data_IF_129752291663
#
_entry.id   IF_129752291663
#
_cell.length_a   1.000
_cell.length_b   1.000
_cell.length_c   1.000
_cell.angle_alpha   90.00
_cell.angle_beta   90.00
_cell.angle_gamma   90.00
#
_symmetry.space_group_name_H-M   'P 1'
#
loop_
_entity.id
_entity.type
_entity.pdbx_description
1 polymer ?
#
# COMPACT_ATOMS: atom_id res chain seq x y z
N UNK A 1 -8.32 16.06 12.44
CA UNK A 1 -8.81 15.10 10.85
C UNK A 1 -10.65 15.13 10.38
N UNK A 2 -11.64 15.35 11.45
CA UNK A 2 -12.68 15.36 10.97
C UNK A 2 -12.64 17.30 10.19
N UNK A 3 -12.09 17.70 10.62
CA UNK A 3 -12.38 19.80 9.92
C UNK A 3 -11.62 19.69 8.91
N UNK A 4 -10.61 18.80 8.82
CA UNK A 4 -9.70 18.79 7.65
C UNK A 4 -10.50 18.09 6.60
N UNK A 5 -11.45 16.88 7.01
CA UNK A 5 -11.99 16.08 6.01
C UNK A 5 -13.41 17.37 5.73
N UNK A 6 -13.94 17.73 6.88
CA UNK A 6 -14.90 18.83 6.20
C UNK A 6 -14.75 19.85 5.00
N UNK A 7 -13.58 20.39 5.69
CA UNK A 7 -12.61 21.65 4.83
C UNK A 7 -12.41 20.84 3.43
N UNK A 8 -11.82 19.66 3.26
CA UNK A 8 -11.41 19.02 2.12
C UNK A 8 -13.09 18.73 1.07
N UNK A 9 -14.07 18.56 2.16
CA UNK A 9 -15.25 18.15 1.42
C UNK A 9 -16.15 19.70 0.61
N UNK A 10 -15.62 20.94 1.22
CA UNK A 10 -16.78 21.88 1.13
C UNK A 10 -16.16 22.13 -0.33
N UNK A 11 -16.70 22.45 -1.49
CA UNK A 11 -16.97 22.86 -2.57
C UNK A 11 -16.63 21.62 -3.75
N UNK A 12 -16.34 20.71 -3.32
CA UNK A 12 -16.48 19.33 -3.98
C UNK A 12 -17.32 19.49 -5.17
N UNK A 13 -18.38 20.06 -5.96
CA UNK A 13 -19.08 20.01 -6.57
C UNK A 13 -18.54 20.66 -7.60
N UNK A 14 -18.51 21.98 -7.39
CA UNK A 14 -17.54 23.11 -8.45
C UNK A 14 -16.57 22.91 -8.85
N UNK A 15 -15.36 22.30 -8.31
CA UNK A 15 -14.62 21.62 -8.24
C UNK A 15 -14.23 20.35 -9.60
N UNK A 16 -15.26 19.24 -9.42
CA UNK A 16 -15.13 18.31 -10.03
C UNK A 16 -16.22 19.05 -11.80
N UNK A 17 -17.10 19.77 -11.13
CA UNK A 17 -17.39 20.52 -12.48
C UNK A 17 -17.29 21.46 -13.43
N UNK A 18 -16.05 22.27 -12.80
CA UNK A 18 -14.83 22.70 -13.43
C UNK A 18 -13.86 21.62 -14.23
N UNK A 19 -13.56 20.77 -13.79
CA UNK A 19 -12.37 19.87 -14.10
C UNK A 19 -12.62 18.35 -14.69
N UNK A 20 -14.38 18.13 -14.94
CA UNK A 20 -15.02 17.56 -15.74
C UNK A 20 -15.65 18.09 -17.03
N UNK A 21 -14.79 17.22 -18.02
CA UNK A 21 -15.40 17.47 -19.72
C UNK A 21 -16.14 16.45 -19.87
N UNK A 22 -17.35 16.58 -20.51
CA UNK A 22 -18.54 15.62 -21.35
C UNK A 22 -17.86 14.68 -22.56
N UNK A 23 -16.49 15.51 -23.12
CA UNK A 23 -15.94 14.41 -24.43
C UNK A 23 -15.30 13.71 -23.58
N UNK A 24 -14.82 13.38 -22.42
CA UNK A 24 -13.75 12.73 -21.46
C UNK A 24 -14.45 11.46 -21.06
N UNK A 25 -13.64 10.00 -21.11
CA UNK A 25 -13.87 9.23 -20.41
C UNK A 25 -12.96 8.92 -19.33
N UNK A 26 -14.03 8.59 -18.15
CA UNK A 26 -13.19 8.80 -16.89
C UNK A 26 -13.94 7.23 -16.41
N UNK A 27 -12.56 6.83 -15.96
CA UNK A 27 -12.41 5.74 -14.64
C UNK A 27 -12.73 6.26 -13.28
N UNK A 28 -13.58 6.16 -12.86
CA UNK A 28 -13.89 6.25 -11.40
C UNK A 28 -12.94 5.17 -10.08
N UNK A 29 -11.85 5.42 -9.37
CA UNK A 29 -11.19 4.57 -8.38
C UNK A 29 -11.57 5.61 -6.75
N UNK A 30 -12.23 4.28 -6.29
CA UNK A 30 -12.31 4.65 -4.65
C UNK A 30 -11.51 4.27 -3.84
N UNK A 31 -10.73 4.48 -3.32
CA UNK A 31 -9.91 4.41 -1.83
C UNK A 31 -9.83 5.32 -0.73
N UNK A 32 -10.37 4.34 0.23
CA UNK A 32 -10.84 4.99 1.76
C UNK A 32 -9.48 5.64 2.22
N UNK A 33 -8.55 4.88 2.30
CA UNK A 33 -7.38 5.31 3.03
C UNK A 33 -5.85 5.28 2.27
N UNK A 34 -4.89 5.33 2.52
CA UNK A 34 -3.55 5.08 2.09
C UNK A 34 -2.81 3.68 1.87
N UNK A 35 -3.23 2.85 3.00
CA UNK A 35 -3.33 1.55 2.54
C UNK A 35 -4.03 0.75 1.22
N UNK A 36 -5.67 1.13 1.34
CA UNK A 36 -6.17 0.80 -0.23
C UNK A 36 -5.67 1.39 -1.50
N UNK A 37 -4.93 2.88 -1.32
CA UNK A 37 -4.83 3.22 -2.46
C UNK A 37 -3.55 2.31 -3.24
N UNK A 38 -2.40 2.25 -1.67
CA UNK A 38 -1.53 1.12 -2.15
C UNK A 38 -1.86 -0.15 -2.83
N UNK A 39 -2.98 -0.44 -2.91
CA UNK A 39 -3.78 -1.94 -3.46
C UNK A 39 -4.39 -1.44 -4.57
N UNK A 40 -5.36 0.13 -4.90
CA UNK A 40 -5.71 0.63 -6.37
C UNK A 40 -4.69 0.87 -7.08
N UNK A 41 -3.61 1.31 -6.65
CA UNK A 41 -2.58 2.15 -7.42
C UNK A 41 -1.69 1.24 -8.38
N UNK A 42 -1.46 0.19 -8.35
CA UNK A 42 -1.17 -1.07 -9.48
C UNK A 42 -2.46 -1.33 -10.88
N UNK A 43 -3.96 -1.47 -10.41
CA UNK A 43 -4.68 -0.84 -11.28
C UNK A 43 -4.78 0.46 -12.00
N UNK A 44 -4.39 1.16 -11.79
CA UNK A 44 -4.17 2.93 -11.89
C UNK A 44 -3.14 2.74 -12.79
N UNK A 45 -1.50 2.39 -12.07
CA UNK A 45 -0.83 2.72 -13.44
C UNK A 45 -1.04 1.46 -14.52
N UNK A 46 -1.18 0.12 -14.65
CA UNK A 46 -1.70 -0.80 -15.57
C UNK A 46 -3.13 0.31 -16.61
N UNK A 47 -4.29 0.52 -16.34
CA UNK A 47 -5.16 1.31 -16.69
C UNK A 47 -4.46 2.58 -17.97
N UNK A 48 -3.62 3.15 -17.17
CA UNK A 48 -2.82 4.41 -17.72
C UNK A 48 -2.04 3.74 -19.07
N UNK A 49 -1.06 2.42 -18.60
CA UNK A 49 -0.15 2.24 -19.48
C UNK A 49 -0.75 1.80 -20.72
N UNK A 50 -1.93 0.94 -20.55
CA UNK A 50 -3.06 0.31 -21.29
C UNK A 50 -3.78 1.28 -22.60
N UNK A 51 -4.63 2.25 -21.56
CA UNK A 51 -5.19 2.68 -22.26
C UNK A 51 -4.89 4.77 -21.90
N UNK A 52 -3.94 5.19 -22.35
CA UNK A 52 -3.61 6.16 -22.01
C UNK A 52 -4.32 7.96 -21.83
N UNK A 53 -5.70 7.93 -22.59
CA UNK A 53 -6.62 8.30 -23.17
C UNK A 53 -7.99 8.67 -22.24
N UNK A 54 -7.39 7.69 -21.48
CA UNK A 54 -8.79 7.49 -20.04
C UNK A 54 -8.15 8.42 -19.30
N UNK A 55 -9.15 8.84 -18.78
CA UNK A 55 -9.23 10.06 -17.13
C UNK A 55 -9.51 9.48 -16.22
N UNK A 56 -8.72 9.46 -15.20
CA UNK A 56 -8.31 8.57 -13.82
C UNK A 56 -9.45 10.01 -13.03
N UNK A 57 -10.77 9.32 -12.36
CA UNK A 57 -10.76 10.02 -10.85
C UNK A 57 -10.76 9.35 -9.55
N UNK A 58 -9.61 9.54 -8.73
CA UNK A 58 -9.55 9.24 -7.31
C UNK A 58 -10.50 9.98 -6.28
N UNK A 59 -11.39 9.05 -5.83
CA UNK A 59 -11.36 9.78 -4.74
C UNK A 59 -10.89 8.96 -2.92
N UNK A 60 -11.14 9.76 -1.98
CA UNK A 60 -10.38 9.51 -0.82
C UNK A 60 -11.72 9.51 0.08
N UNK A 61 -11.42 8.88 1.33
CA UNK A 61 -12.44 8.84 2.13
C UNK A 61 -11.80 9.57 3.57
N UNK A 62 -10.61 9.06 3.51
CA UNK A 62 -9.75 9.70 4.59
C UNK A 62 -8.84 10.35 4.30
N UNK A 63 -8.48 11.72 5.34
CA UNK A 63 -7.09 12.50 5.32
C UNK A 63 -5.93 11.95 5.51
N UNK A 64 -5.92 10.46 5.86
CA UNK A 64 -4.70 9.73 5.40
C UNK A 64 -4.40 9.59 4.02
N UNK A 65 -5.17 9.42 3.32
CA UNK A 65 -4.92 9.00 2.29
C UNK A 65 -4.97 10.15 0.97
N UNK A 66 -6.05 10.79 1.02
CA UNK A 66 -6.00 12.21 0.03
C UNK A 66 -4.72 13.27 0.72
N UNK A 67 -4.32 13.59 1.81
CA UNK A 67 -3.18 14.29 2.07
C UNK A 67 -1.91 14.05 1.64
N UNK A 68 -0.82 12.63 1.47
CA UNK A 68 -0.30 12.23 1.38
C UNK A 68 -0.65 11.92 -0.61
N UNK A 69 -1.29 11.79 -1.10
CA UNK A 69 -1.85 11.69 -2.30
C UNK A 69 -2.69 12.19 -3.13
N UNK A 70 -3.28 13.54 -3.23
CA UNK A 70 -3.96 14.32 -3.97
C UNK A 70 -2.82 15.06 -4.84
N UNK A 71 -1.26 14.99 -4.82
CA UNK A 71 -0.74 15.20 -6.29
C UNK A 71 -0.24 13.65 -6.84
N UNK A 72 -0.84 12.91 -7.02
CA UNK A 72 -0.78 11.85 -7.50
C UNK A 72 -0.61 11.90 -9.10
N UNK A 73 0.41 12.10 -9.64
CA UNK A 73 0.79 12.65 -11.35
C UNK A 73 -0.67 11.49 -12.20
N UNK A 74 -0.38 10.02 -11.66
CA UNK A 74 -1.30 9.09 -12.60
C UNK A 74 -3.27 9.27 -12.33
N UNK A 75 -3.69 9.92 -11.79
CA UNK A 75 -4.73 10.87 -11.70
C UNK A 75 -5.07 12.08 -11.77
N UNK A 76 -5.96 12.20 -13.13
CA UNK A 76 -6.71 13.41 -13.38
C UNK A 76 -7.10 14.54 -12.26
N UNK A 77 -8.24 13.73 -11.56
CA UNK A 77 -8.63 14.16 -10.62
C UNK A 77 -8.93 13.63 -9.38
N UNK A 78 -8.26 14.17 -8.65
CA UNK A 78 -8.30 13.53 -7.20
C UNK A 78 -9.53 14.28 -6.25
N UNK A 79 -10.06 14.24 -5.13
CA UNK A 79 -10.74 14.87 -4.68
C UNK A 79 -11.57 13.71 -3.12
N UNK A 80 -11.95 14.30 -2.40
CA UNK A 80 -12.94 13.41 -1.35
C UNK A 80 -13.89 13.16 -1.55
N UNK A 81 -14.48 11.74 -1.47
CA UNK A 81 -15.69 11.21 -1.80
C UNK A 81 -16.69 11.75 -0.95
N UNK A 82 -17.89 12.23 -1.83
CA UNK A 82 -18.85 13.29 -0.59
C UNK A 82 -19.47 12.13 0.10
N UNK A 83 -20.26 13.00 1.64
CA UNK A 83 -21.21 11.88 2.24
C UNK A 83 -22.39 11.23 1.56
N UNK A 84 -22.20 10.19 1.67
CA UNK A 84 -23.05 9.27 1.00
C UNK A 84 -24.92 9.53 1.71
N UNK A 85 -25.15 10.26 0.56
CA UNK A 85 -26.77 10.41 0.75
C UNK A 85 -27.02 10.43 -0.43
N UNK A 86 -28.50 10.22 -0.67
CA UNK A 86 -28.94 10.26 -1.84
C UNK A 86 -29.12 10.98 -2.88
N UNK A 87 -29.06 12.99 -2.61
CA UNK A 87 -28.45 13.85 -3.30
C UNK A 87 -27.48 13.69 -3.27
N UNK A 88 -26.09 13.22 -2.34
CA UNK A 88 -25.00 13.31 -3.15
C UNK A 88 -24.15 12.27 -3.92
N UNK A 89 -25.01 11.41 -3.92
CA UNK A 89 -24.23 10.29 -4.77
C UNK A 89 -24.86 10.43 -6.04
N UNK A 90 -26.04 10.30 -5.98
CA UNK A 90 -26.64 11.13 -7.59
C UNK A 90 -26.12 12.12 -8.11
N UNK A 91 -25.60 13.10 -7.57
CA UNK A 91 -25.28 14.34 -8.47
C UNK A 91 -24.00 13.80 -8.78
N UNK A 92 -22.75 13.29 -7.33
CA UNK A 92 -21.49 13.42 -7.84
C UNK A 92 -21.50 12.27 -9.15
N UNK A 93 -22.25 11.29 -9.16
CA UNK A 93 -22.32 10.08 -10.21
C UNK A 93 -22.30 10.84 -11.41
N UNK A 94 -23.65 11.72 -11.59
CA UNK A 94 -24.28 12.27 -12.75
C UNK A 94 -23.07 13.28 -13.45
N UNK A 95 -22.50 13.68 -12.21
CA UNK A 95 -21.34 14.99 -12.71
C UNK A 95 -20.10 13.89 -13.18
N UNK A 96 -19.72 13.20 -12.73
CA UNK A 96 -18.15 11.89 -13.12
C UNK A 96 -18.82 11.51 -14.30
N UNK A 97 -19.93 10.83 -14.23
CA UNK A 97 -20.53 9.99 -15.23
C UNK A 97 -19.72 9.06 -15.77
N UNK A 98 -18.95 7.96 -14.96
CA UNK A 98 -17.68 6.96 -15.04
C UNK A 98 -18.38 5.90 -16.15
N UNK A 99 -17.30 5.74 -16.80
CA UNK A 99 -17.60 4.28 -17.86
C UNK A 99 -17.22 3.25 -16.68
N UNK A 100 -16.54 3.32 -15.85
CA UNK A 100 -16.18 2.17 -14.84
C UNK A 100 -15.86 2.48 -13.59
N UNK A 101 -16.45 1.97 -12.74
CA UNK A 101 -15.98 2.43 -11.61
C UNK A 101 -15.38 1.12 -10.41
N UNK A 102 -14.38 1.40 -9.87
CA UNK A 102 -13.51 0.18 -9.08
C UNK A 102 -13.39 1.01 -8.21
N UNK A 103 -13.68 -0.04 -6.80
CA UNK A 103 -13.64 0.40 -5.19
C UNK A 103 -12.67 -0.86 -4.52
N UNK A 104 -11.78 -0.99 -3.58
CA UNK A 104 -10.69 -1.18 -3.03
C UNK A 104 -11.36 -1.42 -2.05
N UNK A 105 -10.81 -3.18 -1.61
CA UNK A 105 -11.05 -3.83 -0.68
C UNK A 105 -12.86 -4.00 -0.15
N UNK A 106 -13.00 -2.90 0.99
CA UNK A 106 -14.27 -2.83 1.63
C UNK A 106 -15.17 -1.35 1.83
N UNK A 107 -15.33 -0.99 0.84
CA UNK A 107 -16.02 -0.09 0.33
C UNK A 107 -17.48 -0.18 -0.18
N UNK A 108 -18.79 -0.24 0.78
CA UNK A 108 -19.92 -0.78 0.14
C UNK A 108 -21.06 0.76 0.89
N UNK A 109 -21.05 1.89 -0.22
CA UNK A 109 -21.58 2.99 -0.03
C UNK A 109 -23.36 2.46 -0.36
N UNK A 110 -24.47 2.44 0.46
CA UNK A 110 -25.51 2.22 -0.02
C UNK A 110 -26.07 3.24 -0.97
N UNK A 111 -26.37 4.34 -1.30
CA UNK A 111 -26.78 5.35 -1.97
C UNK A 111 -25.76 5.52 -3.39
N UNK A 112 -24.73 5.61 -3.38
CA UNK A 112 -24.00 5.30 -4.44
C UNK A 112 -23.80 3.97 -5.44
N UNK A 113 -23.40 2.33 -4.58
CA UNK A 113 -23.95 1.56 -5.04
C UNK A 113 -25.60 1.22 -5.83
N UNK A 114 -26.44 2.00 -5.07
CA UNK A 114 -27.87 2.14 -5.65
C UNK A 114 -28.03 2.58 -6.79
N UNK A 115 -27.21 3.96 -7.05
CA UNK A 115 -27.34 4.97 -8.20
C UNK A 115 -26.53 4.55 -8.96
N UNK A 116 -25.43 3.51 -8.99
CA UNK A 116 -24.37 2.78 -9.69
C UNK A 116 -25.60 1.72 -10.31
N UNK A 117 -26.18 0.77 -9.76
CA UNK A 117 -26.98 -0.21 -10.25
C UNK A 117 -27.95 0.36 -11.09
N UNK A 118 -29.06 1.64 -10.74
CA UNK A 118 -29.90 1.46 -11.96
C UNK A 118 -29.20 2.49 -12.77
N UNK A 119 -28.17 3.01 -13.03
CA UNK A 119 -27.93 3.84 -14.41
C UNK A 119 -27.06 2.19 -15.20
N UNK A 120 -26.71 1.29 -14.52
CA UNK A 120 -26.11 -0.10 -15.03
C UNK A 120 -24.20 0.05 -15.14
N UNK A 121 -24.13 1.00 -14.73
CA UNK A 121 -22.15 1.15 -14.58
C UNK A 121 -21.88 0.19 -14.40
N UNK A 122 -20.44 -0.32 -14.91
CA UNK A 122 -19.83 -1.76 -14.04
C UNK A 122 -19.12 -1.08 -13.11
N UNK A 123 -18.94 -1.51 -12.46
CA UNK A 123 -18.85 -1.74 -10.76
C UNK A 123 -17.86 -2.94 -10.81
N UNK A 124 -16.52 -2.60 -10.67
CA UNK A 124 -15.70 -3.77 -9.74
C UNK A 124 -15.35 -3.31 -8.02
N UNK A 125 -15.47 -4.53 -7.97
CA UNK A 125 -14.18 -4.84 -6.27
C UNK A 125 -12.84 -5.44 -6.54
N UNK A 126 -11.86 -4.96 -6.02
CA UNK A 126 -10.79 -5.40 -5.92
C UNK A 126 -9.67 -5.42 -4.72
N UNK A 127 -9.30 -6.17 -4.91
CA UNK A 127 -8.32 -6.48 -3.15
C UNK A 127 -9.78 -7.20 -2.31
N UNK A 128 -10.86 -7.59 -2.61
CA UNK A 128 -11.63 -7.80 -1.74
C UNK A 128 -11.43 -8.79 -0.75
N UNK A 129 -11.87 -8.69 0.30
CA UNK A 129 -11.64 -9.49 1.26
C UNK A 129 -12.80 -9.82 2.36
N UNK A 130 -13.58 -11.13 2.80
CA UNK A 130 -14.82 -10.87 3.25
C UNK A 130 -14.54 -12.06 4.50
N UNK A 131 -14.77 -11.76 5.33
CA UNK A 131 -14.97 -13.00 6.52
C UNK A 131 -16.89 -12.84 7.29
N UNK A 132 -16.83 -14.11 7.74
CA UNK A 132 -18.07 -15.06 8.36
C UNK A 132 -18.97 -13.63 9.31
N UNK A 133 -18.08 -12.70 10.02
CA UNK A 133 -18.66 -11.78 10.68
C UNK A 133 -19.31 -10.66 9.99
N UNK A 134 -19.07 -9.98 8.99
CA UNK A 134 -19.52 -9.11 8.28
C UNK A 134 -21.31 -9.78 8.19
N UNK A 135 -22.00 -8.66 8.28
CA UNK A 135 -23.45 -8.51 8.34
C UNK A 135 -24.62 -8.72 6.77
N UNK A 136 -23.07 -9.34 5.54
CA UNK A 136 -23.38 -9.78 4.47
C UNK A 136 -24.26 -11.43 4.65
N UNK A 137 -23.27 -12.18 5.73
CA UNK A 137 -23.45 -13.72 5.85
C UNK A 137 -23.78 -13.78 7.23
N UNK A 138 -24.86 -12.93 7.92
CA UNK A 138 -25.22 -13.26 9.16
C UNK A 138 -27.27 -13.38 8.70
N UNK A 139 -27.83 -14.07 9.85
CA UNK A 139 -29.75 -14.09 9.09
C UNK A 139 -29.83 -13.10 8.95
N UNK A 140 -29.97 -12.09 9.78
CA UNK A 140 -30.43 -10.54 9.20
C UNK A 140 -29.97 -9.79 8.23
N UNK A 141 -28.51 -10.71 6.98
CA UNK A 141 -27.92 -9.80 6.48
C UNK A 141 -28.61 -9.19 4.86
N UNK A 142 -29.92 -9.53 4.60
CA UNK A 142 -30.34 -9.61 3.45
C UNK A 142 -30.50 -8.08 3.02
N UNK A 143 -31.00 -7.27 3.72
CA UNK A 143 -30.77 -5.67 3.62
C UNK A 143 -29.34 -5.06 2.65
N UNK A 144 -28.00 -5.96 3.77
CA UNK A 144 -26.74 -5.59 3.45
C UNK A 144 -26.66 -6.61 1.90
N UNK A 145 -27.04 -7.79 1.71
CA UNK A 145 -26.83 -8.56 0.47
C UNK A 145 -27.35 -7.55 -1.46
N UNK A 146 -28.24 -7.15 -0.74
CA UNK A 146 -28.82 -5.75 -1.97
C UNK A 146 -27.42 -5.14 -2.04
N UNK A 147 -27.04 -4.60 -1.43
CA UNK A 147 -25.71 -3.97 -2.03
C UNK A 147 -24.93 -4.51 -3.12
N UNK A 148 -24.49 -6.07 -2.69
CA UNK A 148 -23.96 -6.25 -3.49
C UNK A 148 -23.96 -6.91 -4.52
N UNK A 149 -25.22 -6.93 -4.75
CA UNK A 149 -25.84 -7.30 -5.96
C UNK A 149 -25.76 -6.33 -7.39
N UNK A 150 -25.15 -4.74 -6.63
CA UNK A 150 -24.83 -4.13 -7.76
C UNK A 150 -23.41 -4.11 -8.43
N UNK A 151 -22.86 -4.89 -7.59
CA UNK A 151 -21.28 -5.27 -8.63
C UNK A 151 -21.46 -6.13 -9.54
N UNK A 152 -20.47 -5.41 -10.46
CA UNK A 152 -20.50 -6.89 -11.93
C UNK A 152 -19.44 -7.51 -11.56
N UNK A 153 -18.72 -7.26 -10.56
CA UNK A 153 -17.60 -8.35 -10.48
C UNK A 153 -16.44 -8.01 -9.50
N UNK A 154 -16.51 -9.42 -8.93
CA UNK A 154 -15.46 -9.18 -7.62
C UNK A 154 -14.06 -10.37 -7.47
N UNK A 155 -13.29 -8.73 -7.51
CA UNK A 155 -11.95 -9.74 -7.56
C UNK A 155 -11.06 -10.02 -5.63
N UNK A 156 -11.26 -10.88 -5.08
CA UNK A 156 -11.24 -11.29 -4.07
C UNK A 156 -9.43 -11.44 -3.52
N UNK A 157 -9.19 -11.76 -2.75
CA UNK A 157 -7.96 -11.81 -1.68
C UNK A 157 -7.41 -13.59 -1.95
N UNK A 158 -8.91 -14.30 -1.46
CA UNK A 158 -8.78 -15.36 -0.89
C UNK A 158 -9.85 -16.27 -1.27
N UNK A 159 -9.24 -17.93 -1.31
CA UNK A 159 -10.85 -19.21 -1.65
C UNK A 159 -11.67 -18.68 -0.93
N UNK A 160 -11.59 -18.08 0.62
CA UNK A 160 -12.51 -18.23 1.84
C UNK A 160 -13.35 -17.24 1.32
N UNK A 161 -13.04 -15.92 0.87
CA UNK A 161 -13.64 -15.04 0.21
C UNK A 161 -14.59 -15.32 -0.84
N UNK A 162 -13.86 -16.21 -1.83
CA UNK A 162 -15.09 -16.50 -3.03
C UNK A 162 -16.00 -17.64 -2.09
N UNK A 163 -15.76 -18.62 -1.43
CA UNK A 163 -16.57 -19.96 -0.68
C UNK A 163 -18.04 -18.68 0.48
N UNK A 164 -17.51 -17.52 0.86
CA UNK A 164 -18.74 -16.96 1.86
C UNK A 164 -19.44 -16.36 0.84
N UNK A 165 -18.71 -15.36 -0.67
CA UNK A 165 -19.85 -14.98 -1.27
C UNK A 165 -20.46 -16.05 -1.96
N UNK A 166 -20.05 -17.04 -2.28
CA UNK A 166 -20.73 -18.03 -3.27
C UNK A 166 -22.46 -19.03 -2.15
N UNK A 167 -21.66 -18.86 -1.14
CA UNK A 167 -22.79 -19.04 -0.25
C UNK A 167 -23.85 -18.35 0.23
N UNK A 168 -24.33 -16.77 -0.13
CA UNK A 168 -25.07 -15.87 -0.32
C UNK A 168 -25.10 -15.27 -2.03
N UNK A 169 -25.05 -16.67 -3.20
CA UNK A 169 -25.37 -17.35 -4.04
C UNK A 169 -24.59 -16.26 -5.18
N UNK A 170 -23.88 -15.36 -4.92
CA UNK A 170 -23.06 -14.47 -5.79
C UNK A 170 -21.77 -14.85 -6.38
N UNK A 171 -21.80 -15.30 -7.69
CA UNK A 171 -21.13 -16.04 -8.69
C UNK A 171 -19.88 -15.23 -9.74
N UNK A 172 -20.31 -14.22 -9.40
CA UNK A 172 -19.50 -12.87 -10.44
C UNK A 172 -18.00 -12.64 -9.40
N UNK A 173 -17.56 -13.77 -9.03
CA UNK A 173 -16.10 -13.89 -8.43
C UNK A 173 -15.12 -14.60 -8.64
N UNK A 174 -13.66 -13.50 -8.35
CA UNK A 174 -12.56 -14.37 -9.22
C UNK A 174 -11.39 -14.12 -7.92
N UNK A 175 -10.56 -15.11 -7.59
CA UNK A 175 -9.84 -15.03 -6.87
C UNK A 175 -7.95 -14.73 -7.42
N UNK A 176 -8.32 -12.99 -7.41
CA UNK A 176 -7.11 -12.42 -7.92
C UNK A 176 -5.84 -12.60 -6.57
N UNK A 177 -6.24 -12.51 -5.89
CA UNK A 177 -4.78 -12.07 -4.53
C UNK A 177 -4.88 -10.40 -3.87
N UNK A 178 -3.89 -10.47 -3.35
CA UNK A 178 -3.76 -8.97 -2.76
C UNK A 178 -2.58 -8.13 -4.05
N UNK A 179 -3.50 -6.82 -4.94
CA UNK A 179 -2.46 -6.21 -5.61
C UNK A 179 -1.46 -5.37 -5.25
N UNK A 180 -0.56 -5.52 -3.79
CA UNK A 180 0.51 -5.16 -3.15
C UNK A 180 1.41 -6.21 -3.78
N UNK A 181 1.05 -7.47 -3.82
CA UNK A 181 2.21 -8.26 -4.24
C UNK A 181 2.87 -7.90 -5.38
N UNK A 182 1.56 -7.37 -6.86
CA UNK A 182 2.34 -7.35 -7.92
C UNK A 182 2.91 -6.25 -7.62
N UNK A 183 2.75 -4.93 -6.97
CA UNK A 183 3.55 -4.05 -6.92
C UNK A 183 5.06 -4.45 -6.44
N UNK A 184 5.34 -5.00 -5.38
CA UNK A 184 6.42 -5.36 -4.27
C UNK A 184 7.26 -6.57 -5.69
N UNK A 185 7.00 -7.36 -6.16
CA UNK A 185 6.78 -8.12 -7.51
C UNK A 185 7.74 -7.60 -8.29
N UNK A 186 7.16 -5.99 -9.15
CA UNK A 186 7.69 -5.34 -10.13
C UNK A 186 9.09 -4.19 -9.45
N UNK A 187 8.95 -4.08 -8.05
CA UNK A 187 9.84 -3.22 -7.24
C UNK A 187 10.98 -3.88 -7.26
N UNK A 188 10.72 -5.06 -7.12
CA UNK A 188 11.94 -6.52 -6.82
C UNK A 188 12.57 -6.55 -8.39
N UNK A 189 11.66 -6.89 -9.17
CA UNK A 189 12.27 -7.41 -10.62
C UNK A 189 12.87 -5.86 -11.33
N UNK A 190 12.79 -4.61 -10.72
CA UNK A 190 13.68 -3.93 -11.57
C UNK A 190 14.48 -3.31 -10.43
N UNK A 191 15.14 -4.42 -9.14
CA UNK A 191 15.99 -3.79 -7.81
C UNK A 191 17.42 -3.76 -8.76
N UNK A 192 17.99 -3.12 -8.33
CA UNK A 192 19.70 -2.76 -8.65
C UNK A 192 20.68 -3.68 -8.27
N UNK A 193 21.47 -3.88 -8.51
CA UNK A 193 22.77 -4.70 -8.30
C UNK A 193 23.49 -3.44 -7.25
N UNK A 194 24.12 -3.92 -5.91
CA UNK A 194 24.76 -3.45 -4.90
C UNK A 194 25.70 -4.21 -4.53
N UNK A 195 27.36 -3.95 -5.83
CA UNK A 195 28.01 -4.66 -5.38
C UNK A 195 28.87 -4.72 -3.73
N UNK A 196 28.23 -3.65 -3.10
CA UNK A 196 29.00 -2.71 -1.88
C UNK A 196 28.43 -3.69 -0.89
N UNK A 197 27.32 -4.43 -0.86
CA UNK A 197 26.60 -5.58 -0.24
C UNK A 197 27.33 -6.83 -0.24
N UNK A 198 27.54 -6.93 -1.47
CA UNK A 198 28.07 -8.62 -1.60
C UNK A 198 29.28 -8.47 -1.36
N UNK A 199 30.37 -7.22 -1.65
CA UNK A 199 31.39 -7.32 -0.74
C UNK A 199 31.70 -7.50 0.44
N UNK A 200 30.62 -6.35 1.09
CA UNK A 200 30.07 -6.05 2.80
C UNK A 200 29.97 -7.77 3.07
N UNK A 201 28.74 -8.48 2.58
CA UNK A 201 28.82 -9.79 3.15
C UNK A 201 29.89 -10.86 3.28
N UNK A 202 30.98 -10.57 2.35
CA UNK A 202 31.54 -11.77 1.81
C UNK A 202 31.54 -13.62 1.63
N UNK A 203 31.48 -14.43 2.64
CA UNK A 203 31.12 -15.43 2.79
C UNK A 203 30.07 -15.83 3.73
N UNK A 204 29.60 -15.04 4.76
CA UNK A 204 28.82 -14.74 5.77
C UNK A 204 27.51 -14.38 4.93
N UNK A 205 26.39 -15.10 6.25
CA UNK A 205 24.86 -14.95 6.08
C UNK A 205 24.85 -13.04 6.70
N UNK A 206 23.62 -12.76 6.29
CA UNK A 206 23.19 -11.43 6.76
C UNK A 206 21.92 -10.91 7.10
N UNK A 207 21.77 -10.24 8.60
CA UNK A 207 20.43 -9.98 8.61
C UNK A 207 20.44 -8.65 8.54
N UNK A 208 19.23 -7.74 8.02
CA UNK A 208 19.26 -6.80 7.59
C UNK A 208 17.42 -6.24 8.77
N UNK A 209 17.82 -5.29 9.61
CA UNK A 209 17.25 -4.24 10.06
C UNK A 209 16.25 -3.42 8.99
N UNK A 210 15.85 -3.76 8.47
CA UNK A 210 14.76 -2.30 7.29
C UNK A 210 13.50 -1.80 7.43
N UNK A 211 14.10 -0.58 7.29
CA UNK A 211 13.06 0.28 7.70
C UNK A 211 12.84 0.73 9.30
N UNK A 212 13.88 0.29 10.22
CA UNK A 212 13.84 0.15 11.37
C UNK A 212 14.02 1.12 12.39
N UNK A 213 13.24 1.75 13.27
CA UNK A 213 13.12 2.38 14.16
C UNK A 213 13.91 2.34 15.52
N UNK A 214 14.39 3.25 16.40
CA UNK A 214 15.03 3.35 17.31
C UNK A 214 15.19 2.43 18.37
N UNK A 215 13.30 2.02 18.88
CA UNK A 215 13.30 0.55 19.48
C UNK A 215 14.08 -0.28 18.96
N UNK A 216 13.61 -0.52 17.13
CA UNK A 216 13.71 -1.75 16.39
C UNK A 216 15.51 -1.62 16.70
N UNK A 217 15.96 -0.24 16.46
CA UNK A 217 17.55 -0.91 16.62
C UNK A 217 18.27 -1.10 17.96
N UNK A 218 17.49 -0.15 19.06
CA UNK A 218 18.50 -0.83 20.13
C UNK A 218 18.13 -2.28 20.66
N UNK A 219 17.00 -2.46 20.63
CA UNK A 219 17.08 -4.09 20.74
C UNK A 219 17.75 -5.18 19.86
N UNK A 220 18.03 -5.13 18.65
CA UNK A 220 18.63 -5.53 17.65
C UNK A 220 21.09 -5.08 17.98
N UNK A 221 20.57 -4.07 18.17
CA UNK A 221 22.11 -3.76 18.67
C UNK A 221 22.44 -4.40 20.12
N UNK A 222 21.73 -4.25 21.04
CA UNK A 222 22.14 -5.38 22.00
C UNK A 222 22.59 -6.85 21.99
N UNK A 223 21.63 -7.65 20.86
CA UNK A 223 22.17 -8.69 20.83
C UNK A 223 23.26 -8.70 19.80
N UNK A 224 23.42 -7.91 18.91
CA UNK A 224 24.47 -7.89 18.01
C UNK A 224 26.39 -7.43 18.94
N UNK A 225 25.87 -6.40 20.00
CA UNK A 225 26.78 -6.42 20.52
C UNK A 225 27.46 -7.88 22.01
N UNK A 226 26.11 -9.25 21.59
CA UNK A 226 26.75 -9.78 22.53
C UNK A 226 27.29 -11.04 21.46
N UNK A 227 26.75 -10.92 20.29
CA UNK A 227 26.99 -12.28 19.44
C UNK A 227 27.44 -11.57 17.95
N UNK A 228 28.56 -11.13 18.04
CA UNK A 228 28.63 -9.55 16.35
C UNK A 228 29.01 -10.93 15.55
N UNK A 229 29.66 -12.23 16.35
CA UNK A 229 30.44 -12.95 14.60
C UNK A 229 29.57 -14.16 14.08
N UNK A 230 28.34 -13.93 14.85
CA UNK A 230 27.10 -14.94 13.96
C UNK A 230 26.89 -15.00 12.45
N UNK A 231 26.64 -13.42 12.41
CA UNK A 231 26.49 -12.96 10.67
C UNK A 231 26.62 -11.80 11.00
N UNK A 232 26.51 -11.30 9.74
CA UNK A 232 26.69 -9.26 9.13
C UNK A 232 25.58 -8.87 9.41
N UNK A 233 25.83 -7.86 9.93
CA UNK A 233 24.25 -6.78 10.24
C UNK A 233 24.05 -5.40 9.40
N UNK A 234 22.91 -5.33 8.84
CA UNK A 234 22.72 -4.17 8.01
C UNK A 234 21.29 -3.44 8.83
N UNK A 235 21.40 -2.05 9.08
CA UNK A 235 20.70 -1.67 9.39
C UNK A 235 20.41 -0.36 8.00
N UNK A 236 19.19 -0.08 7.89
CA UNK A 236 18.37 0.39 7.38
C UNK A 236 17.30 1.41 7.96
N UNK A 237 17.78 2.27 8.65
CA UNK A 237 17.03 3.14 9.66
C UNK A 237 15.60 3.74 8.85
N UNK A 238 14.86 4.24 9.04
CA UNK A 238 13.33 5.12 8.74
C UNK A 238 13.98 6.39 8.82
N UNK A 239 14.58 6.60 9.67
CA UNK A 239 15.04 8.30 9.84
C UNK A 239 16.42 8.37 9.24
N UNK A 240 16.66 8.94 8.84
CA UNK A 240 18.42 9.19 7.88
C UNK A 240 19.26 10.42 8.21
N UNK A 241 18.38 11.12 9.14
CA UNK A 241 19.26 12.22 9.13
C UNK A 241 20.56 12.02 10.79
N UNK A 242 21.58 12.75 10.08
CA UNK A 242 22.81 12.45 10.54
C UNK A 242 22.73 12.38 12.53
N UNK A 243 22.03 13.18 13.17
CA UNK A 243 21.69 12.69 14.05
C UNK A 243 21.29 11.46 14.94
N UNK A 244 20.36 10.96 13.52
CA UNK A 244 19.38 9.14 14.57
C UNK A 244 20.91 8.42 14.13
N UNK A 245 21.48 8.65 12.72
CA UNK A 245 22.40 7.77 12.50
C UNK A 245 23.77 7.94 13.49
N UNK A 246 24.50 9.07 13.86
CA UNK A 246 25.30 9.21 15.22
C UNK A 246 24.78 8.14 16.53
N UNK A 247 23.65 8.32 16.83
CA UNK A 247 22.68 7.93 17.31
C UNK A 247 22.52 6.30 17.61
N UNK A 248 22.46 5.74 16.12
CA UNK A 248 22.66 4.49 16.37
C UNK A 248 23.89 4.21 16.36
N UNK A 249 24.99 4.46 15.86
CA UNK A 249 25.96 4.49 16.07
C UNK A 249 26.81 4.41 17.26
N UNK A 250 26.03 5.05 18.48
CA UNK A 250 26.87 4.88 19.47
C UNK A 250 26.31 3.65 20.45
N UNK A 251 25.70 2.98 20.13
CA UNK A 251 24.48 1.65 20.21
C UNK A 251 25.66 0.38 20.07
N UNK A 252 26.90 0.69 18.97
CA UNK A 252 27.42 -0.61 18.70
C UNK A 252 28.97 -0.26 19.00
N UNK A 253 29.11 -1.72 19.81
CA UNK A 253 30.37 -1.68 20.50
C UNK A 253 31.02 -2.65 19.37
N UNK A 254 30.83 -2.79 18.07
CA UNK A 254 31.76 -3.24 17.07
C UNK A 254 31.90 -2.78 15.93
N UNK A 255 33.11 -3.26 15.15
CA UNK A 255 33.07 -2.07 14.05
C UNK A 255 31.97 -2.75 13.19
N UNK A 256 31.52 -1.13 13.18
CA UNK A 256 30.57 -0.39 11.79
C UNK A 256 31.25 0.01 11.13
N UNK A 257 29.94 0.46 9.46
CA UNK A 257 30.73 1.27 8.37
C UNK A 257 29.37 2.00 8.03
N UNK A 258 29.49 3.00 7.55
CA UNK A 258 28.09 4.10 7.06
C UNK A 258 28.32 3.19 5.40
N UNK A 259 27.09 2.85 4.67
CA UNK A 259 26.71 2.39 3.34
C UNK A 259 27.61 3.90 2.65
N UNK A 260 27.33 4.45 2.62
CA UNK A 260 28.27 6.41 1.79
C UNK A 260 30.05 6.13 2.12
N UNK A 261 30.17 5.40 3.17
CA UNK A 261 31.74 5.66 3.37
C UNK A 261 32.16 3.87 2.92
N UNK A 262 31.26 2.74 2.26
CA UNK A 262 31.97 1.45 2.15
C UNK A 262 33.23 1.28 1.46
N UNK A 263 33.67 2.02 0.62
CA UNK A 263 34.35 2.02 -0.70
C UNK A 263 35.80 2.20 -0.04
N UNK A 264 35.91 2.30 0.97
CA UNK A 264 37.02 2.83 2.16
C UNK A 264 37.26 2.01 3.41
N UNK A 265 36.15 0.82 3.10
CA UNK A 265 35.56 0.13 4.42
C UNK A 265 36.82 -1.13 4.84
N UNK A 266 36.86 -1.08 6.17
CA UNK A 266 38.11 -2.19 7.08
C UNK A 266 36.91 -3.56 6.65
N UNK A 267 37.74 -4.39 6.36
CA UNK A 267 37.42 -5.74 5.77
C UNK A 267 36.44 -6.74 6.69
N UNK A 268 36.95 -5.95 8.09
CA UNK A 268 36.05 -6.51 9.41
C UNK A 268 35.52 -5.96 10.07
N UNK A 269 34.49 -4.80 9.25
CA UNK A 269 33.15 -4.19 9.62
C UNK A 269 31.85 -5.53 9.90
N UNK A 270 31.48 -5.42 11.02
CA UNK A 270 29.98 -6.30 11.55
C UNK A 270 29.42 -5.48 11.34
N UNK A 271 29.18 -4.51 11.32
CA UNK A 271 27.61 -4.22 10.98
C UNK A 271 28.04 -2.58 9.51
N UNK A 272 26.55 -2.89 9.21
CA UNK A 272 26.62 -1.91 7.78
C UNK A 272 25.45 -0.91 8.10
N UNK A 273 25.34 0.20 7.71
CA UNK A 273 24.13 1.17 8.21
C UNK A 273 24.35 1.94 6.91
N UNK A 274 23.19 1.82 6.47
CA UNK A 274 22.35 2.39 5.01
C UNK A 274 22.06 3.93 5.33
N UNK A 275 22.64 4.63 5.11
CA UNK A 275 22.52 6.00 5.19
C UNK A 275 21.93 6.62 3.82
N UNK A 276 21.17 6.37 3.27
CA UNK A 276 20.70 6.83 2.34
C UNK A 276 19.49 6.29 1.78
N UNK A 277 18.66 7.06 1.11
CA UNK A 277 17.25 6.61 0.51
C UNK A 277 16.60 5.80 -0.61
N UNK A 278 16.20 4.75 -0.88
CA UNK A 278 15.69 4.04 -2.21
C UNK A 278 16.32 3.03 -2.51
N UNK A 279 17.26 2.55 -1.52
CA UNK A 279 18.05 1.00 -1.55
C UNK A 279 17.59 0.11 -1.29
N UNK A 280 16.28 0.29 -0.39
CA UNK A 280 16.02 -1.03 0.82
C UNK A 280 15.42 -2.47 0.25
N UNK A 281 14.73 -1.56 -0.66
CA UNK A 281 13.69 -2.81 -1.64
C UNK A 281 14.76 -4.14 -2.20
N UNK A 282 16.24 -3.47 -2.79
CA UNK A 282 17.37 -3.99 -3.32
C UNK A 282 17.50 -4.77 -2.67
N UNK A 283 18.08 -3.73 -1.13
CA UNK A 283 18.81 -4.41 -0.02
C UNK A 283 18.65 -5.77 0.04
N UNK A 284 17.57 -5.93 0.54
CA UNK A 284 16.63 -7.50 0.73
C UNK A 284 17.27 -8.48 0.12
N UNK A 285 17.69 -8.61 -0.79
CA UNK A 285 18.05 -9.55 -1.61
C UNK A 285 19.08 -10.09 -1.24
N UNK A 286 19.82 -9.35 -0.31
CA UNK A 286 21.27 -9.93 0.08
C UNK A 286 21.49 -10.58 1.31
N UNK A 287 20.18 -9.83 2.08
CA UNK A 287 19.62 -10.67 3.42
C UNK A 287 19.51 -12.58 3.65
N UNK A 288 19.53 -12.91 4.60
CA UNK A 288 19.21 -14.02 4.22
C UNK A 288 18.27 -14.04 5.95
N UNK A 289 18.18 -12.99 6.31
CA UNK A 289 16.69 -13.15 7.36
C UNK A 289 16.26 -12.00 7.60
N UNK A 290 15.63 -11.14 7.56
CA UNK A 290 15.15 -9.50 7.83
C UNK A 290 13.71 -9.52 8.71
N UNK A 291 14.19 -8.45 9.44
CA UNK A 291 13.50 -7.80 10.47
C UNK A 291 12.77 -6.42 9.79
N UNK A 292 11.39 -6.57 9.69
CA UNK A 292 10.64 -5.06 9.52
C UNK A 292 10.15 -4.13 10.50
N UNK A 293 11.06 -2.81 10.37
CA UNK A 293 11.16 -2.10 11.73
C UNK A 293 9.30 -1.73 11.72
N UNK A 294 8.59 -1.14 12.57
CA UNK A 294 8.05 -0.34 13.26
C UNK A 294 6.98 -1.44 14.43
N UNK A 295 7.19 -2.36 14.32
CA UNK A 295 6.22 -3.65 15.44
C UNK A 295 6.79 -3.05 16.90
N UNK A 296 7.48 -2.69 16.99
CA UNK A 296 7.32 -2.09 18.53
C UNK A 296 6.97 -0.71 18.94
N UNK A 297 5.94 -0.65 18.36
CA UNK A 297 4.87 0.65 18.55
C UNK A 297 4.87 2.00 17.50
N UNK A 298 5.28 1.56 16.14
CA UNK A 298 5.18 2.75 14.98
C UNK A 298 4.15 2.61 14.26
N UNK A 299 3.97 0.76 14.55
CA UNK A 299 3.52 0.29 12.68
C UNK A 299 3.88 0.14 12.23
N UNK A 300 3.62 -1.38 11.87
CA UNK A 300 4.84 -2.26 11.04
C UNK A 300 5.02 -1.73 9.40
N UNK A 301 5.76 -2.00 9.08
CA UNK A 301 6.49 -0.89 7.81
C UNK A 301 6.19 -2.58 6.62
N UNK A 302 6.39 -1.57 5.51
CA UNK A 302 6.16 -3.44 4.36
C UNK A 302 6.53 -4.69 4.54
N UNK A 303 6.09 -5.64 5.33
CA UNK A 303 6.95 -6.68 5.14
C UNK A 303 6.50 -7.86 3.84
N UNK A 304 6.16 -6.96 2.88
CA UNK A 304 6.16 -8.21 1.61
C UNK A 304 7.63 -7.39 0.74
N UNK A 305 8.08 -6.60 1.17
CA UNK A 305 9.46 -6.30 0.50
C UNK A 305 10.20 -6.93 -0.16
N UNK A 306 10.80 -7.78 2.14
CA UNK A 306 11.79 -8.83 1.70
C UNK A 306 10.88 -10.16 1.32
N UNK A 307 9.79 -10.47 1.41
CA UNK A 307 9.00 -11.72 1.80
C UNK A 307 9.22 -11.83 0.03
N UNK A 308 9.25 -10.80 -0.89
CA UNK A 308 9.07 -11.29 -2.61
C UNK A 308 10.24 -11.61 -3.01
N UNK A 309 11.77 -11.65 -1.99
CA UNK A 309 13.09 -12.65 -2.29
C UNK A 309 12.85 -13.57 -1.68
N UNK A 310 11.81 -14.14 -1.03
CA UNK A 310 11.87 -15.43 -0.30
C UNK A 310 12.68 -15.16 1.23
N UNK A 311 13.19 -13.99 1.33
CA UNK A 311 13.41 -14.00 2.56
C UNK A 311 12.40 -14.03 4.41
N UNK A 312 12.73 -15.07 4.71
CA UNK A 312 12.04 -15.27 6.18
C UNK A 312 12.02 -13.87 7.22
N UNK A 313 11.37 -13.21 7.41
CA UNK A 313 10.79 -11.80 8.11
C UNK A 313 10.26 -11.76 9.44
N UNK A 314 11.08 -11.34 10.28
CA UNK A 314 10.87 -10.81 11.58
C UNK A 314 9.96 -9.59 11.64
#
# INVERSE_FOLDING_TARGET
KVKIWINGNRNWFEVLRKKISSEERYVWMHCASLGEFEQGRPVIEAIKKEKPHVKIVLTFFSPSGYEIRKNYQMADIICYLPPDTPKNADKFISIVDPAVVIFVKYEFWYNYLAILGKKKIPLYLISGIFNMDQHFFKWYGSFFRLMLRNFTWFFVQDKHSLELLGKIGLENVTVAGDTRFDRVMQIAGTAREIPELDRFRGKEKIFLAGSCWKQDEEIIAEYINKFPDMMKWIFAPHEIEIENIERLEKLLKVKYVRFSQLTVAPADARVLIIDNIGMLSSAYRYSHISAVGGGFGKGIHNILEPACWGIPVL
#
